data_IF_177226046417
#
_entry.id   IF_177226046417
#
_cell.length_a   1.000
_cell.length_b   1.000
_cell.length_c   1.000
_cell.angle_alpha   90.00
_cell.angle_beta   90.00
_cell.angle_gamma   90.00
#
_symmetry.space_group_name_H-M   'P 1'
#
loop_
_entity.id
_entity.type
_entity.pdbx_description
1 polymer ?
#
# COMPACT_ATOMS: atom_id res chain seq x y z
N UNK A 1 -18.94 -19.14 1.53
CA UNK A 1 -19.59 -17.93 2.36
C UNK A 1 -18.30 -17.19 2.83
N UNK A 2 -18.04 -15.93 3.02
CA UNK A 2 -17.10 -15.02 3.01
C UNK A 2 -17.09 -14.24 4.42
N UNK A 3 -15.90 -14.34 4.67
CA UNK A 3 -15.62 -13.24 6.42
C UNK A 3 -15.36 -11.66 5.75
N UNK A 4 -15.70 -10.74 6.09
CA UNK A 4 -15.57 -9.37 5.90
C UNK A 4 -14.31 -8.74 7.23
N UNK A 5 -13.35 -8.20 6.65
CA UNK A 5 -12.09 -8.34 7.36
C UNK A 5 -12.12 -6.31 7.33
N UNK A 6 -12.83 -5.66 8.47
CA UNK A 6 -12.98 -4.05 8.76
C UNK A 6 -12.49 -3.81 9.25
N UNK A 7 -11.26 -3.30 9.81
CA UNK A 7 -10.07 -2.33 10.28
C UNK A 7 -10.86 -1.13 10.69
N UNK A 8 -10.69 -0.72 11.89
CA UNK A 8 -11.52 0.69 12.64
C UNK A 8 -10.38 1.65 13.44
N UNK A 9 -10.60 2.90 13.51
CA UNK A 9 -10.06 3.52 14.42
C UNK A 9 -10.77 5.04 14.31
N UNK A 10 -11.32 5.27 15.53
CA UNK A 10 -12.04 6.65 16.06
C UNK A 10 -13.14 6.85 14.38
N UNK A 11 -13.62 5.77 13.92
CA UNK A 11 -14.41 5.98 13.09
C UNK A 11 -16.37 5.59 13.15
N UNK A 12 -16.68 5.51 14.10
CA UNK A 12 -17.76 4.64 14.56
C UNK A 12 -19.29 4.84 13.97
N UNK A 13 -19.47 6.17 13.34
CA UNK A 13 -20.36 6.65 12.79
C UNK A 13 -20.92 5.88 11.21
N UNK A 14 -19.55 5.48 9.98
CA UNK A 14 -18.91 4.87 9.66
C UNK A 14 -18.88 3.34 9.49
N UNK A 15 -18.21 2.93 10.59
CA UNK A 15 -18.40 1.34 11.20
C UNK A 15 -20.05 0.90 11.36
N UNK A 16 -20.34 1.53 11.61
CA UNK A 16 -21.79 1.54 12.28
C UNK A 16 -23.15 1.20 10.66
N UNK A 17 -22.87 2.18 9.76
CA UNK A 17 -23.50 2.44 8.53
C UNK A 17 -23.01 1.16 8.04
N UNK A 18 -21.10 0.78 7.54
CA UNK A 18 -21.00 -0.19 6.77
C UNK A 18 -21.54 -1.61 7.38
N UNK A 19 -21.82 -2.03 8.84
CA UNK A 19 -21.90 -3.17 9.20
C UNK A 19 -23.52 -3.14 8.86
N UNK A 20 -24.30 -2.38 9.10
CA UNK A 20 -25.43 -2.19 8.79
C UNK A 20 -25.78 -2.47 7.38
N UNK A 21 -25.23 -1.90 6.19
CA UNK A 21 -25.32 -2.38 4.82
C UNK A 21 -24.84 -3.83 4.72
N UNK A 22 -23.96 -4.34 5.51
CA UNK A 22 -23.70 -5.57 4.79
C UNK A 22 -25.00 -6.90 5.20
N UNK A 23 -25.14 -6.58 7.03
CA UNK A 23 -26.37 -7.04 7.60
C UNK A 23 -27.63 -7.13 6.47
N UNK A 24 -27.94 -5.96 5.41
CA UNK A 24 -28.98 -5.87 4.86
C UNK A 24 -29.46 -6.60 3.82
N UNK A 25 -28.00 -7.14 3.52
CA UNK A 25 -27.90 -8.40 2.09
C UNK A 25 -27.68 -9.49 2.68
N UNK A 26 -26.70 -9.42 3.82
CA UNK A 26 -25.80 -10.43 4.58
C UNK A 26 -26.11 -10.94 5.94
N UNK A 27 -27.16 -10.68 6.11
CA UNK A 27 -27.59 -11.41 7.36
C UNK A 27 -26.69 -12.17 8.44
N UNK A 28 -25.62 -13.40 7.71
CA UNK A 28 -25.28 -14.58 8.26
C UNK A 28 -23.79 -14.65 8.11
N UNK A 29 -23.74 -13.33 7.22
CA UNK A 29 -21.89 -13.10 6.82
C UNK A 29 -21.41 -12.72 8.11
N UNK A 30 -19.92 -13.65 8.17
CA UNK A 30 -19.14 -13.22 9.14
C UNK A 30 -18.52 -11.98 8.87
N UNK A 31 -18.48 -11.47 10.10
CA UNK A 31 -17.55 -9.74 9.94
C UNK A 31 -16.62 -9.76 11.07
N UNK A 32 -15.62 -9.71 10.91
CA UNK A 32 -14.15 -9.33 11.94
C UNK A 32 -13.92 -7.66 11.92
N UNK A 33 -14.29 -7.23 12.70
CA UNK A 33 -14.73 -5.93 13.33
C UNK A 33 -12.93 -5.66 14.08
N UNK A 34 -12.09 -4.91 13.30
CA UNK A 34 -10.60 -4.95 14.10
C UNK A 34 -10.84 -3.49 14.41
N UNK A 35 -10.54 -3.16 15.87
CA UNK A 35 -10.18 -2.14 16.37
C UNK A 35 -8.71 -1.45 16.98
N UNK A 36 -8.28 -0.74 16.41
CA UNK A 36 -6.85 0.66 16.64
C UNK A 36 -6.75 0.90 17.68
N UNK A 37 -7.42 0.51 18.77
CA UNK A 37 -7.75 1.56 19.86
C UNK A 37 -7.92 2.79 19.80
N UNK A 38 -9.77 2.48 19.18
CA UNK A 38 -10.51 3.55 19.49
C UNK A 38 -10.81 4.28 21.07
N UNK A 39 -11.25 5.57 20.98
CA UNK A 39 -12.01 6.31 22.15
C UNK A 39 -12.82 6.76 21.88
N UNK A 40 -13.87 6.69 20.68
CA UNK A 40 -14.86 7.60 20.47
C UNK A 40 -16.29 6.51 20.84
N UNK A 41 -16.32 5.47 21.51
CA UNK A 41 -17.05 4.53 21.71
C UNK A 41 -17.59 2.94 20.92
N UNK A 42 -16.77 3.06 20.40
CA UNK A 42 -16.36 1.72 19.22
C UNK A 42 -16.55 0.39 20.40
N UNK A 43 -15.92 0.29 21.36
CA UNK A 43 -15.99 -0.61 22.41
C UNK A 43 -17.14 -1.23 22.73
N UNK A 44 -17.55 0.34 23.62
CA UNK A 44 -18.92 0.32 24.54
C UNK A 44 -20.05 -0.34 23.15
N UNK A 45 -20.57 0.47 22.06
CA UNK A 45 -21.23 0.39 21.08
C UNK A 45 -21.32 -1.57 20.74
N UNK A 46 -19.84 -2.11 20.00
CA UNK A 46 -20.18 -3.48 20.28
C UNK A 46 -20.53 -4.22 21.46
N UNK A 47 -20.45 -3.61 22.39
CA UNK A 47 -20.88 -4.61 23.67
C UNK A 47 -21.94 -4.50 23.82
N UNK A 48 -23.07 -3.47 23.17
CA UNK A 48 -24.41 -3.54 23.29
C UNK A 48 -25.13 -4.23 22.77
N UNK A 49 -24.20 -4.18 21.30
CA UNK A 49 -24.70 -4.63 19.96
C UNK A 49 -24.78 -6.46 20.03
N UNK A 50 -26.02 -6.74 19.85
CA UNK A 50 -25.86 -8.49 19.82
C UNK A 50 -26.32 -8.99 18.36
N UNK A 51 -25.28 -9.59 17.69
CA UNK A 51 -24.87 -9.58 16.24
C UNK A 51 -23.72 -10.69 16.87
N UNK A 52 -24.19 -12.35 16.55
CA UNK A 52 -23.72 -13.96 17.13
C UNK A 52 -22.81 -13.75 15.60
N UNK A 53 -22.64 -13.21 14.09
CA UNK A 53 -21.51 -12.76 13.40
C UNK A 53 -20.47 -11.97 13.28
N UNK A 54 -20.52 -11.22 14.32
CA UNK A 54 -19.71 -10.51 14.62
C UNK A 54 -18.67 -10.64 15.40
N UNK A 55 -17.53 -10.65 15.16
CA UNK A 55 -16.21 -10.73 15.93
C UNK A 55 -15.04 -9.58 15.84
N UNK A 56 -14.90 -9.08 17.29
CA UNK A 56 -14.73 -8.13 17.91
C UNK A 56 -13.07 -8.11 18.18
N UNK A 57 -12.53 -7.45 17.86
CA UNK A 57 -10.83 -7.60 18.45
C UNK A 57 -10.33 -5.99 18.51
N UNK A 58 -9.91 -5.78 19.85
CA UNK A 58 -9.55 -4.53 19.98
C UNK A 58 -7.77 -4.40 20.33
N UNK A 59 -6.92 -4.03 19.66
CA UNK A 59 -5.73 -3.32 19.54
C UNK A 59 -5.75 -3.05 20.84
N UNK A 60 -5.05 -2.98 21.97
CA UNK A 60 -4.89 -1.79 23.34
C UNK A 60 -3.60 -1.88 23.54
N UNK A 61 -3.10 -1.71 22.55
CA UNK A 61 -1.51 -1.28 22.80
C UNK A 61 -1.70 0.23 21.82
N UNK A 62 -0.33 0.74 21.11
CA UNK A 62 -0.34 1.56 20.08
C UNK A 62 -1.30 1.68 18.79
N UNK A 63 -1.16 2.26 18.03
CA UNK A 63 -1.50 2.49 16.57
C UNK A 63 -0.69 1.48 15.81
N UNK A 64 -1.28 0.21 15.44
CA UNK A 64 -0.35 -0.32 14.48
C UNK A 64 -0.94 -0.51 12.79
N UNK A 65 -2.12 0.09 12.69
CA UNK A 65 -2.84 0.83 11.31
C UNK A 65 -3.51 -0.67 10.97
N UNK A 66 -3.87 -0.37 9.68
CA UNK A 66 -5.16 -0.86 8.99
C UNK A 66 -4.13 -2.38 7.95
N UNK A 67 -2.54 -2.28 8.02
CA UNK A 67 -1.32 -3.19 7.37
C UNK A 67 -1.74 -4.31 8.15
N UNK A 68 -0.92 -3.99 9.36
CA UNK A 68 -1.64 -5.52 10.48
C UNK A 68 -2.32 -5.64 10.95
N UNK A 69 -3.74 -4.56 10.92
CA UNK A 69 -4.94 -5.34 11.69
C UNK A 69 -5.21 -6.18 10.55
N UNK A 70 -5.29 -6.13 8.96
CA UNK A 70 -5.65 -6.77 8.11
C UNK A 70 -5.75 -8.72 8.32
N UNK A 71 -4.34 -8.48 8.83
CA UNK A 71 -3.45 -9.77 8.45
C UNK A 71 -3.71 -10.99 9.94
N UNK A 72 -4.28 -9.94 11.07
CA UNK A 72 -4.52 -10.23 12.41
C UNK A 72 -5.92 -10.98 12.30
N UNK A 73 -7.23 -10.09 11.24
CA UNK A 73 -8.50 -10.35 10.93
C UNK A 73 -8.30 -11.31 9.79
N UNK A 74 -7.46 -11.61 8.92
CA UNK A 74 -7.44 -12.88 7.98
C UNK A 74 -7.26 -14.23 8.71
N UNK A 75 -6.23 -13.91 9.91
CA UNK A 75 -6.36 -15.30 10.62
C UNK A 75 -7.20 -15.35 11.76
N UNK A 76 -7.94 -14.64 11.97
CA UNK A 76 -8.88 -15.02 12.23
C UNK A 76 -10.01 -15.15 12.37
N UNK A 77 -10.31 -15.23 10.77
CA UNK A 77 -11.96 -15.65 10.03
C UNK A 77 -11.81 -16.55 9.79
N UNK A 78 -13.23 -17.46 10.04
CA UNK A 78 -13.59 -18.52 10.06
C UNK A 78 -13.63 -19.29 8.37
N UNK A 79 -13.98 -18.47 7.53
CA UNK A 79 -14.07 -18.70 6.35
C UNK A 79 -13.01 -19.10 5.23
N UNK A 80 -13.12 -19.78 4.20
CA UNK A 80 -11.70 -20.26 3.20
C UNK A 80 -11.57 -18.86 2.40
N UNK A 81 -12.75 -18.30 2.19
CA UNK A 81 -12.39 -16.77 1.32
C UNK A 81 -12.97 -14.99 2.34
N UNK A 82 -12.09 -14.43 2.52
CA UNK A 82 -12.29 -13.01 2.96
C UNK A 82 -12.17 -12.18 1.48
N UNK A 83 -13.06 -10.78 2.17
CA UNK A 83 -13.11 -9.38 1.69
C UNK A 83 -12.57 -8.44 2.58
N UNK A 84 -11.28 -7.91 2.13
CA UNK A 84 -10.77 -6.27 3.01
C UNK A 84 -12.16 -5.49 2.61
N UNK A 85 -12.65 -4.73 3.37
CA UNK A 85 -13.32 -3.79 3.29
C UNK A 85 -13.16 -2.67 4.50
N UNK A 86 -13.19 -1.49 3.97
CA UNK A 86 -12.99 -0.54 4.81
C UNK A 86 -14.19 0.08 5.62
N UNK A 87 -14.11 0.29 6.64
CA UNK A 87 -14.57 0.76 7.85
C UNK A 87 -16.09 2.30 7.17
N UNK A 88 -15.65 2.86 6.17
CA UNK A 88 -16.15 3.71 5.30
C UNK A 88 -16.99 3.44 3.78
N UNK A 89 -16.84 1.93 3.69
CA UNK A 89 -17.58 1.78 3.02
C UNK A 89 -19.03 1.06 2.46
N UNK A 90 -19.50 0.93 1.92
CA UNK A 90 -21.02 0.72 2.07
C UNK A 90 -21.59 -0.19 0.88
N UNK A 91 -21.43 -1.94 1.45
CA UNK A 91 -22.77 -2.50 0.74
C UNK A 91 -23.27 -2.65 -0.06
N UNK A 92 -22.72 -3.02 -1.51
CA UNK A 92 -23.83 -2.79 -2.27
C UNK A 92 -25.24 -4.13 -2.38
N UNK A 93 -26.01 -4.37 -3.05
CA UNK A 93 -26.58 -5.60 -3.75
C UNK A 93 -25.78 -6.64 -4.30
N UNK A 94 -25.93 -7.82 -3.71
CA UNK A 94 -25.20 -8.22 -5.45
C UNK A 94 -23.96 -8.84 -4.37
N UNK A 95 -23.15 -7.91 -3.80
CA UNK A 95 -21.56 -7.96 -3.37
C UNK A 95 -21.03 -8.79 -3.68
N UNK A 96 -21.61 -9.94 -2.84
CA UNK A 96 -20.41 -11.27 -2.88
C UNK A 96 -20.93 -12.02 -3.88
N UNK A 97 -22.17 -11.94 -4.13
CA UNK A 97 -22.31 -13.01 -5.26
C UNK A 97 -21.55 -12.43 -6.95
N UNK A 98 -21.45 -11.57 -6.93
CA UNK A 98 -20.94 -10.79 -8.12
C UNK A 98 -18.96 -10.83 -7.90
N UNK A 99 -18.72 -10.91 -6.51
CA UNK A 99 -17.02 -10.99 -6.30
C UNK A 99 -17.18 -12.39 -6.68
N UNK A 100 -17.50 -13.50 -6.23
CA UNK A 100 -17.46 -14.89 -6.06
C UNK A 100 -17.62 -15.76 -7.06
N UNK A 101 -18.05 -15.50 -8.03
CA UNK A 101 -18.93 -15.70 -9.84
C UNK A 101 -16.81 -15.70 -10.63
N UNK A 102 -16.20 -15.15 -9.93
CA UNK A 102 -15.14 -14.44 -10.37
C UNK A 102 -13.58 -14.82 -9.85
N UNK A 103 -13.96 -15.32 -9.09
CA UNK A 103 -12.47 -15.39 -8.00
C UNK A 103 -12.06 -17.05 -8.12
N UNK A 104 -11.12 -17.20 -8.38
CA UNK A 104 -10.47 -18.62 -8.51
C UNK A 104 -9.33 -18.79 -7.27
N UNK A 105 -8.98 -19.69 -7.04
CA UNK A 105 -7.34 -20.07 -6.67
C UNK A 105 -6.83 -19.75 -7.13
N UNK A 106 -5.90 -18.64 -6.50
CA UNK A 106 -4.22 -18.00 -7.29
C UNK A 106 -5.12 -16.73 -7.85
N UNK A 107 -6.10 -15.92 -7.08
CA UNK A 107 -6.90 -15.11 -7.98
C UNK A 107 -7.37 -13.95 -6.62
N UNK A 108 -7.38 -12.49 -6.91
CA UNK A 108 -7.87 -11.52 -6.37
C UNK A 108 -8.57 -11.16 -6.70
N UNK A 109 -9.66 -10.20 -6.66
CA UNK A 109 -10.87 -10.04 -7.37
C UNK A 109 -11.53 -8.49 -6.56
N UNK A 110 -11.58 -7.55 -7.37
CA UNK A 110 -11.56 -6.27 -6.37
C UNK A 110 -13.26 -5.98 -6.97
N UNK A 111 -14.06 -5.31 -6.05
CA UNK A 111 -15.24 -4.60 -6.55
C UNK A 111 -15.01 -3.30 -7.20
N UNK A 112 -16.02 -2.80 -7.52
CA UNK A 112 -16.08 -1.00 -8.14
C UNK A 112 -16.31 -0.25 -7.13
N UNK A 113 -15.97 0.38 -6.94
CA UNK A 113 -16.04 1.76 -6.31
C UNK A 113 -16.69 2.56 -6.72
N UNK A 114 -18.09 3.40 -5.89
CA UNK A 114 -18.69 4.40 -6.34
C UNK A 114 -18.18 5.21 -5.75
N UNK A 115 -17.53 6.27 -5.60
CA UNK A 115 -17.20 7.48 -4.67
C UNK A 115 -17.51 9.01 -5.15
N UNK A 116 -17.84 9.93 -4.38
CA UNK A 116 -17.99 11.19 -4.40
C UNK A 116 -17.17 11.74 -4.90
N UNK A 117 -16.74 13.26 -5.40
CA UNK A 117 -16.31 13.66 -6.36
C UNK A 117 -14.94 14.36 -5.75
N UNK A 118 -14.44 13.55 -4.77
CA UNK A 118 -13.62 14.51 -3.79
C UNK A 118 -11.65 14.20 -4.52
N UNK A 119 -12.05 13.28 -5.83
CA UNK A 119 -10.63 12.78 -6.67
C UNK A 119 -11.54 12.95 -8.07
N UNK A 120 -9.98 13.36 -8.85
CA UNK A 120 -10.35 13.01 -10.04
C UNK A 120 -11.11 11.58 -10.38
N UNK A 121 -11.75 11.33 -11.86
CA UNK A 121 -12.43 10.78 -11.87
C UNK A 121 -11.27 9.57 -12.70
N UNK A 122 -11.55 7.87 -12.42
CA UNK A 122 -10.61 6.80 -13.21
C UNK A 122 -11.22 5.89 -14.20
N UNK A 123 -10.96 5.24 -14.65
CA UNK A 123 -11.49 3.78 -15.10
C UNK A 123 -11.87 2.98 -14.12
N UNK A 124 -10.74 2.87 -12.91
CA UNK A 124 -11.15 2.15 -11.93
C UNK A 124 -12.57 2.37 -11.21
N UNK A 125 -12.76 3.43 -10.94
CA UNK A 125 -14.52 3.61 -10.41
C UNK A 125 -15.41 4.12 -11.16
N UNK A 126 -16.28 4.44 -10.20
CA UNK A 126 -17.64 5.23 -10.82
C UNK A 126 -17.17 6.52 -9.60
N UNK A 127 -17.69 8.13 -10.37
CA UNK A 127 -17.78 9.20 -9.67
C UNK A 127 -19.26 9.58 -9.65
N UNK A 128 -19.75 9.31 -8.32
CA UNK A 128 -20.98 9.86 -8.26
C UNK A 128 -21.49 9.93 -6.79
N UNK A 129 -21.75 11.22 -6.71
CA UNK A 129 -22.53 11.89 -5.58
C UNK A 129 -23.92 11.02 -4.63
N UNK A 130 -23.73 9.90 -3.49
CA UNK A 130 -24.49 9.37 -2.95
C UNK A 130 -24.42 10.18 -1.19
N UNK A 131 -24.00 11.00 -1.30
CA UNK A 131 -23.56 11.69 0.04
C UNK A 131 -21.74 11.94 0.86
N UNK A 132 -21.61 12.96 1.55
CA UNK A 132 -20.68 12.88 1.67
C UNK A 132 -19.97 11.98 3.31
N UNK A 133 -21.30 12.27 4.23
CA UNK A 133 -21.19 11.74 5.20
C UNK A 133 -22.38 10.06 5.39
N UNK A 134 -22.22 9.94 6.67
CA UNK A 134 -23.46 8.47 6.94
C UNK A 134 -25.23 9.54 7.26
N UNK A 135 -24.66 10.49 7.59
CA UNK A 135 -26.19 11.31 8.03
C UNK A 135 -26.87 11.77 6.91
N UNK A 136 -26.16 12.01 5.44
CA UNK A 136 -26.43 12.26 4.08
C UNK A 136 -26.70 11.52 3.63
N UNK A 137 -25.99 10.12 3.40
CA UNK A 137 -26.39 8.80 2.72
C UNK A 137 -27.30 8.63 2.00
N UNK A 138 -27.62 8.47 0.23
CA UNK A 138 -28.88 8.67 -0.29
C UNK A 138 -29.34 6.96 -0.88
N UNK A 139 -29.42 6.17 0.43
CA UNK A 139 -29.11 4.80 0.55
C UNK A 139 -29.96 3.94 -0.67
N UNK A 140 -31.07 4.55 -1.08
CA UNK A 140 -32.28 4.07 -1.76
C UNK A 140 -31.68 3.70 -3.36
N UNK A 141 -31.44 5.66 -3.60
CA UNK A 141 -30.62 5.64 -4.65
C UNK A 141 -29.12 5.13 -5.17
N UNK A 142 -28.74 4.68 -4.06
CA UNK A 142 -27.18 3.90 -4.48
C UNK A 142 -27.64 2.49 -4.80
N UNK A 143 -28.55 1.79 -4.15
CA UNK A 143 -29.57 0.40 -4.16
C UNK A 143 -29.94 0.66 -5.66
N UNK A 144 -30.97 1.76 -6.41
CA UNK A 144 -31.41 1.64 -7.45
C UNK A 144 -29.84 1.73 -8.57
N UNK A 145 -29.45 2.39 -8.33
CA UNK A 145 -28.48 2.63 -9.14
C UNK A 145 -27.24 1.48 -9.78
N UNK A 146 -27.25 0.64 -8.43
CA UNK A 146 -26.32 -0.98 -8.31
C UNK A 146 -27.33 -1.62 -9.28
N UNK A 147 -28.65 -1.72 -8.71
CA UNK A 147 -29.58 -2.94 -9.92
C UNK A 147 -29.63 -2.24 -10.94
N UNK A 148 -30.12 -1.07 -11.42
CA UNK A 148 -29.76 -0.70 -13.10
C UNK A 148 -28.36 -1.50 -13.80
N UNK A 149 -27.21 -0.79 -13.09
CA UNK A 149 -25.98 -1.18 -13.27
C UNK A 149 -25.27 -2.35 -13.81
N UNK A 150 -26.33 -3.48 -12.55
CA UNK A 150 -25.98 -5.03 -12.50
C UNK A 150 -26.77 -5.78 -13.22
N UNK A 151 -27.70 -5.51 -14.16
CA UNK A 151 -28.66 -5.53 -15.16
C UNK A 151 -28.20 -4.98 -17.07
N UNK A 152 -27.15 -3.62 -16.52
CA UNK A 152 -26.33 -2.64 -17.92
C UNK A 152 -25.43 -4.31 -18.46
N UNK A 153 -25.64 -4.62 -19.69
CA UNK A 153 -24.92 -6.07 -20.22
C UNK A 153 -23.58 -5.45 -20.73
N UNK A 154 -23.24 -4.19 -20.45
CA UNK A 154 -22.07 -3.46 -20.16
C UNK A 154 -20.92 -3.87 -18.97
N UNK A 155 -21.44 -4.17 -17.59
CA UNK A 155 -21.19 -4.18 -16.73
C UNK A 155 -21.12 -5.60 -16.19
N UNK A 156 -22.59 -6.43 -16.14
CA UNK A 156 -22.96 -7.72 -15.52
C UNK A 156 -21.96 -8.80 -16.71
N UNK A 157 -21.47 -9.62 -15.87
CA UNK A 157 -20.41 -10.46 -15.78
C UNK A 157 -19.38 -10.05 -16.19
N UNK A 158 -18.85 -8.82 -15.79
CA UNK A 158 -17.38 -8.16 -17.05
C UNK A 158 -16.76 -8.04 -15.98
N UNK A 159 -15.68 -8.58 -16.60
CA UNK A 159 -14.10 -8.06 -15.66
C UNK A 159 -13.56 -7.00 -16.21
N UNK A 160 -11.93 -6.48 -15.32
CA UNK A 160 -11.33 -5.77 -15.97
C UNK A 160 -10.36 -5.55 -15.36
N UNK A 161 -9.04 -5.28 -15.69
CA UNK A 161 -7.69 -5.52 -14.43
C UNK A 161 -8.02 -4.27 -13.52
N UNK A 162 -7.57 -4.09 -12.50
CA UNK A 162 -7.73 -3.38 -11.21
C UNK A 162 -7.38 -3.92 -9.87
N UNK A 163 -7.22 -2.61 -9.14
CA UNK A 163 -6.60 -3.07 -8.13
C UNK A 163 -7.67 -2.34 -6.87
N UNK A 164 -7.14 -2.21 -5.68
CA UNK A 164 -7.16 -1.93 -4.53
C UNK A 164 -8.71 -2.26 -3.50
N UNK A 165 -9.08 -1.75 -2.21
CA UNK A 165 -10.29 -2.78 -1.46
C UNK A 165 -11.56 -1.54 -2.19
N UNK A 166 -12.50 -2.53 -1.80
CA UNK A 166 -12.34 -3.84 -1.60
C UNK A 166 -12.05 -4.53 -2.63
N UNK A 167 -11.26 -5.49 -1.64
CA UNK A 167 -10.94 -7.08 -2.44
C UNK A 167 -11.17 -8.25 -1.84
N UNK A 168 -11.29 -9.58 -2.71
CA UNK A 168 -11.58 -11.04 -2.17
C UNK A 168 -10.66 -11.59 -2.75
N UNK A 169 -9.73 -13.27 -1.59
CA UNK A 169 -9.44 -14.38 -2.29
C UNK A 169 -9.46 -15.11 -1.37
N UNK A 170 -9.29 -16.16 -1.73
CA UNK A 170 -8.75 -17.38 -0.73
C UNK A 170 -7.85 -17.20 0.13
N UNK A 171 -7.86 -17.31 1.62
CA UNK A 171 -7.33 -17.41 3.09
C UNK A 171 -5.58 -17.59 2.49
N UNK A 172 -6.12 -19.10 2.49
CA UNK A 172 -4.70 -20.12 1.83
C UNK A 172 -3.54 -19.23 1.53
N UNK A 173 -4.32 -18.49 0.14
CA UNK A 173 -3.39 -17.82 -1.07
C UNK A 173 -3.03 -17.02 -0.50
N UNK A 174 -3.61 -16.20 0.46
CA UNK A 174 -3.23 -15.05 1.14
C UNK A 174 -2.18 -15.37 2.16
N UNK A 175 -2.41 -16.49 3.11
CA UNK A 175 -0.84 -16.80 3.97
C UNK A 175 0.13 -17.05 3.34
N UNK A 176 -0.06 -17.58 1.84
CA UNK A 176 1.02 -18.66 1.11
C UNK A 176 1.73 -17.57 0.33
N UNK A 177 1.44 -16.35 0.35
CA UNK A 177 2.55 -15.06 -0.08
C UNK A 177 2.85 -14.48 0.86
N UNK A 178 2.70 -15.03 2.26
CA UNK A 178 3.54 -13.96 3.88
C UNK A 178 2.56 -12.93 4.02
N UNK A 179 1.41 -12.82 3.38
CA UNK A 179 0.15 -11.45 3.76
C UNK A 179 0.84 -10.44 3.85
N UNK A 180 0.66 -9.26 4.41
CA UNK A 180 0.93 -7.84 4.13
C UNK A 180 2.20 -7.20 4.58
N UNK A 181 3.25 -6.72 3.74
CA UNK A 181 4.92 -6.06 4.68
C UNK A 181 3.87 -5.43 5.74
N UNK A 182 4.30 -5.43 7.03
CA UNK A 182 4.77 -4.33 8.35
C UNK A 182 5.72 -3.64 8.14
N UNK A 183 6.52 -3.65 7.09
CA UNK A 183 7.25 -2.53 6.70
C UNK A 183 6.37 -1.25 6.54
N UNK A 184 5.37 -0.94 6.06
CA UNK A 184 4.58 0.11 5.28
C UNK A 184 3.31 0.10 7.21
N UNK A 185 3.42 -0.38 7.87
CA UNK A 185 2.74 -0.17 9.32
C UNK A 185 2.96 1.78 9.44
N UNK A 186 2.24 2.42 10.23
CA UNK A 186 0.30 1.79 10.33
C UNK A 186 -0.25 2.06 8.52
N UNK A 187 0.28 2.60 7.72
CA UNK A 187 -0.13 3.08 6.74
C UNK A 187 0.84 4.29 5.58
N UNK A 188 0.37 4.52 4.37
CA UNK A 188 -0.18 3.74 3.08
C UNK A 188 0.81 2.91 2.23
N UNK A 189 0.92 2.26 0.84
CA UNK A 189 1.49 1.81 0.85
C UNK A 189 1.60 0.01 0.69
N UNK A 190 1.04 -0.35 1.53
CA UNK A 190 0.93 -1.72 1.67
C UNK A 190 0.23 -2.37 0.44
N UNK A 191 -0.92 -1.85 -0.01
CA UNK A 191 -1.86 -2.62 -1.29
C UNK A 191 -0.60 -2.17 -2.09
N UNK A 192 -0.11 -0.99 -2.70
CA UNK A 192 0.65 -1.10 -3.86
C UNK A 192 1.67 -2.18 -3.59
N UNK A 193 2.51 -2.73 -2.52
CA UNK A 193 3.42 -3.63 -2.06
C UNK A 193 2.88 -4.97 -2.56
N UNK A 194 1.62 -5.25 -2.10
CA UNK A 194 1.02 -6.18 -1.82
C UNK A 194 0.59 -7.17 -3.16
N UNK A 195 -0.31 -5.55 -4.06
CA UNK A 195 -0.52 -6.25 -5.21
C UNK A 195 0.48 -5.86 -6.48
N UNK A 196 1.54 -5.87 -6.18
CA UNK A 196 2.87 -6.10 -7.25
C UNK A 196 3.04 -7.52 -6.70
N UNK A 197 3.47 -7.55 -5.44
CA UNK A 197 3.85 -9.26 -4.94
C UNK A 197 2.93 -10.23 -5.34
N UNK A 198 1.49 -9.90 -6.05
CA UNK A 198 0.45 -10.85 -5.99
C UNK A 198 1.04 -11.29 -8.13
N UNK A 199 1.23 -9.74 -8.59
CA UNK A 199 1.71 -10.24 -9.90
C UNK A 199 2.58 -10.74 -9.99
N UNK A 200 3.98 -10.71 -9.34
CA UNK A 200 5.12 -11.67 -9.22
C UNK A 200 4.88 -12.64 -9.09
N UNK A 201 3.97 -13.19 -8.18
CA UNK A 201 3.64 -14.60 -7.68
C UNK A 201 2.69 -15.04 -9.00
N UNK A 202 2.08 -14.86 -9.65
CA UNK A 202 1.56 -14.75 -11.02
C UNK A 202 -0.09 -15.34 -10.39
N UNK A 203 -0.77 -14.14 -9.58
CA UNK A 203 -1.80 -14.24 -9.27
C UNK A 203 -2.91 -13.50 -10.09
N UNK A 204 -3.88 -14.03 -9.97
CA UNK A 204 -5.12 -13.54 -11.44
C UNK A 204 -5.47 -12.68 -11.15
N UNK A 205 -5.02 -11.35 -11.03
CA UNK A 205 -5.72 -9.96 -10.19
C UNK A 205 -7.03 -9.39 -11.43
N UNK A 206 -8.42 -9.43 -10.97
CA UNK A 206 -9.38 -8.70 -11.34
C UNK A 206 -10.32 -7.71 -11.17
N UNK A 207 -10.79 -7.19 -11.49
CA UNK A 207 -12.03 -6.09 -11.32
C UNK A 207 -13.47 -6.50 -11.70
N UNK A 208 -14.56 -7.02 -10.36
CA UNK A 208 -15.55 -6.77 -11.47
C UNK A 208 -16.43 -5.86 -11.93
N UNK A 209 -17.09 -5.47 -12.17
CA UNK A 209 -17.68 -4.29 -12.74
C UNK A 209 -19.23 -4.57 -12.70
N UNK A 210 -20.01 -5.33 -12.20
CA UNK A 210 -20.77 -5.67 -11.47
C UNK A 210 -21.36 -6.00 -9.55
N UNK A 211 -19.72 -5.85 -8.74
CA UNK A 211 -20.21 -5.71 -8.02
C UNK A 211 -19.78 -4.49 -7.48
N UNK A 212 -20.80 -3.73 -6.69
CA UNK A 212 -20.62 -2.31 -5.91
C UNK A 212 -20.22 -2.15 -4.60
N UNK A 213 -19.64 -0.86 -4.31
CA UNK A 213 -19.64 -0.40 -3.25
C UNK A 213 -19.53 1.08 -3.27
N UNK A 214 -20.44 2.12 -1.77
CA UNK A 214 -20.53 3.07 -1.98
C UNK A 214 -18.88 3.56 -0.77
N UNK A 215 -17.78 4.53 -1.63
CA UNK A 215 -17.04 4.47 -0.37
C UNK A 215 -16.69 5.86 -0.02
N UNK A 216 -17.08 6.32 0.88
CA UNK A 216 -16.82 7.65 1.75
C UNK A 216 -15.67 8.43 1.46
N UNK A 217 -14.84 7.65 0.88
CA UNK A 217 -12.92 7.85 0.51
C UNK A 217 -12.26 8.97 1.75
N UNK A 218 -11.07 9.32 2.01
CA UNK A 218 -10.65 9.47 2.83
C UNK A 218 -11.39 9.58 4.52
N UNK A 219 -12.15 9.26 5.21
CA UNK A 219 -12.93 8.96 5.71
C UNK A 219 -12.44 7.60 7.19
N UNK A 220 -11.73 7.01 6.85
CA UNK A 220 -10.83 6.24 7.61
C UNK A 220 -9.72 6.53 8.67
N UNK A 221 -8.72 7.13 7.90
CA UNK A 221 -7.36 7.69 8.80
C UNK A 221 -7.15 8.91 8.18
N UNK A 222 -7.12 9.52 7.01
CA UNK A 222 -6.38 10.40 6.71
C UNK A 222 -7.76 11.98 7.30
N UNK A 223 -8.82 11.98 7.44
CA UNK A 223 -9.62 13.01 6.93
C UNK A 223 -10.46 13.23 8.58
N UNK A 224 -10.88 13.89 8.96
CA UNK A 224 -12.01 14.15 10.35
C UNK A 224 -13.07 14.89 9.62
N UNK A 225 -14.23 15.14 9.89
CA UNK A 225 -15.28 15.57 9.82
C UNK A 225 -15.34 17.10 10.05
N UNK A 226 -14.02 17.89 11.05
CA UNK A 226 -13.82 19.49 11.17
C UNK A 226 -12.73 19.31 10.33
N UNK A 227 -11.32 18.54 9.80
CA UNK A 227 -10.50 18.64 8.96
C UNK A 227 -10.34 17.52 7.61
N UNK A 228 -10.73 18.51 6.38
CA UNK A 228 -11.50 17.53 5.44
C UNK A 228 -10.05 18.19 4.74
N UNK A 229 -8.88 17.39 5.16
CA UNK A 229 -7.42 17.65 4.64
C UNK A 229 -6.18 16.24 5.58
N UNK A 230 -5.42 16.06 4.77
CA UNK A 230 -4.56 15.36 5.68
C UNK A 230 -3.82 15.69 6.58
N UNK A 231 -3.55 14.98 7.78
CA UNK A 231 -3.08 15.28 8.58
C UNK A 231 -1.34 15.24 8.45
N UNK A 232 -0.78 15.94 9.70
CA UNK A 232 0.34 16.11 9.52
C UNK A 232 0.81 14.24 10.23
N UNK A 233 0.44 13.38 10.86
CA UNK A 233 0.68 12.29 11.01
C UNK A 233 0.86 11.72 10.06
N UNK A 234 -0.56 11.64 9.03
CA UNK A 234 -0.56 10.84 7.61
C UNK A 234 0.18 11.27 6.85
N UNK A 235 0.91 12.54 6.44
CA UNK A 235 1.89 12.98 5.51
C UNK A 235 3.42 12.48 6.18
N UNK A 236 3.44 12.20 7.33
CA UNK A 236 4.74 11.72 7.91
C UNK A 236 4.70 10.23 7.60
N UNK A 237 3.85 9.55 7.68
CA UNK A 237 3.59 7.78 7.55
C UNK A 237 3.74 8.22 5.82
N UNK A 238 2.95 9.00 5.04
CA UNK A 238 3.63 9.06 3.37
C UNK A 238 5.09 9.12 2.63
N UNK A 239 5.58 10.18 4.15
CA UNK A 239 7.18 10.08 3.91
C UNK A 239 8.28 9.02 3.96
N UNK A 240 8.16 8.36 4.94
CA UNK A 240 8.52 7.02 5.88
C UNK A 240 8.12 6.08 4.58
N UNK A 241 6.94 5.89 4.47
CA UNK A 241 6.49 4.89 3.77
C UNK A 241 6.80 4.57 2.03
N UNK A 242 7.07 5.84 1.96
CA UNK A 242 7.73 6.48 0.53
C UNK A 242 9.10 5.84 0.19
N UNK A 243 10.11 6.36 1.39
CA UNK A 243 11.03 5.75 1.45
C UNK A 243 11.21 4.39 1.30
N UNK A 244 10.46 3.73 2.17
CA UNK A 244 10.23 2.59 2.02
C UNK A 244 10.21 1.71 1.16
N UNK A 245 9.16 1.87 0.27
CA UNK A 245 8.82 1.75 -1.17
C UNK A 245 10.08 1.16 -1.87
N UNK A 246 10.30 2.82 -1.90
CA UNK A 246 11.85 2.95 -3.12
C UNK A 246 12.95 1.73 -2.64
N UNK A 247 12.97 1.97 -1.62
CA UNK A 247 14.71 1.27 -0.92
C UNK A 247 13.87 -0.52 -0.91
N UNK A 248 12.86 -1.21 -0.92
CA UNK A 248 12.00 -2.34 -1.07
C UNK A 248 12.35 -2.86 -2.52
N UNK A 249 11.51 -1.65 -3.78
CA UNK A 249 11.39 -1.67 -4.92
C UNK A 249 12.17 -1.51 -6.26
N UNK A 250 13.30 -0.44 -5.53
CA UNK A 250 14.00 0.49 -6.54
C UNK A 250 13.82 1.12 -7.17
N UNK A 251 12.07 1.60 -7.28
CA UNK A 251 11.51 2.44 -7.86
C UNK A 251 10.04 2.92 -7.11
N UNK A 252 9.22 3.88 -7.23
CA UNK A 252 8.51 4.62 -6.63
C UNK A 252 7.04 3.70 -7.63
N UNK A 253 5.97 3.79 -7.14
CA UNK A 253 5.10 3.13 -7.35
C UNK A 253 4.37 3.76 -9.11
N UNK A 254 4.19 3.36 -9.94
CA UNK A 254 3.60 3.25 -10.97
C UNK A 254 2.41 2.41 -11.09
N UNK A 255 1.55 2.82 -11.87
CA UNK A 255 0.07 2.43 -12.53
C UNK A 255 -0.73 2.96 -13.48
N UNK A 256 -1.08 1.59 -14.31
CA UNK A 256 -1.84 1.99 -15.60
C UNK A 256 -2.99 2.99 -15.58
N UNK A 257 -3.74 3.08 -15.89
CA UNK A 257 -4.65 3.77 -16.29
C UNK A 257 -6.20 3.00 -15.22
N UNK A 258 -6.08 1.78 -15.25
CA UNK A 258 -6.69 0.80 -14.62
C UNK A 258 -6.32 0.97 -13.13
N UNK A 259 -5.58 1.70 -12.45
CA UNK A 259 -4.65 1.37 -11.44
C UNK A 259 -3.86 0.01 -11.11
N UNK A 260 -3.88 -0.72 -12.32
CA UNK A 260 -3.23 -1.96 -12.55
C UNK A 260 -1.14 -1.44 -11.95
N UNK A 261 -0.64 -2.12 -10.88
CA UNK A 261 0.46 -1.86 -11.25
C UNK A 261 1.51 -2.47 -12.59
N UNK A 262 2.25 -1.38 -12.61
CA UNK A 262 3.40 -1.38 -13.76
C UNK A 262 5.01 -1.89 -12.78
N UNK A 263 5.47 -3.09 -12.94
CA UNK A 263 6.39 -3.22 -12.05
C UNK A 263 7.60 -3.28 -12.76
N UNK A 264 8.57 -2.99 -12.45
CA UNK A 264 9.83 -2.44 -12.82
C UNK A 264 10.77 -3.02 -12.15
N UNK A 265 11.96 -3.35 -13.18
CA UNK A 265 13.17 -4.08 -13.03
C UNK A 265 13.60 -3.53 -11.65
N UNK A 266 14.43 -4.20 -10.23
CA UNK A 266 15.16 -4.14 -9.68
C UNK A 266 16.60 -4.29 -10.14
N UNK A 267 17.70 -3.24 -10.02
CA UNK A 267 18.79 -3.21 -10.25
C UNK A 267 19.79 -3.20 -8.84
N UNK A 268 20.73 -3.81 -8.57
CA UNK A 268 21.52 -3.18 -7.47
C UNK A 268 22.47 -1.89 -7.91
N UNK A 269 21.76 -0.93 -7.76
CA UNK A 269 22.70 0.29 -8.28
C UNK A 269 23.13 0.83 -6.78
N UNK A 270 24.81 1.40 -7.26
CA UNK A 270 25.35 1.91 -6.58
C UNK A 270 25.39 3.81 -7.03
N UNK A 271 25.54 4.56 -6.15
CA UNK A 271 25.60 6.01 -6.07
C UNK A 271 27.02 6.77 -5.48
N UNK A 272 27.89 7.17 -6.45
CA UNK A 272 29.24 7.74 -6.23
C UNK A 272 28.95 8.96 -6.25
N UNK A 273 28.61 10.21 -4.94
CA UNK A 273 28.35 11.40 -5.21
C UNK A 273 29.44 11.98 -4.50
N UNK A 274 29.90 13.28 -5.48
CA UNK A 274 30.66 14.34 -4.90
C UNK A 274 29.86 15.87 -4.16
N UNK A 275 30.21 16.61 -4.09
CA UNK A 275 29.57 18.07 -3.59
C UNK A 275 28.02 17.47 -2.57
N UNK A 276 28.25 16.34 -1.66
CA UNK A 276 27.06 16.15 -1.27
C UNK A 276 26.92 16.66 -0.18
N UNK A 277 25.65 17.08 0.11
CA UNK A 277 24.94 17.80 1.64
C UNK A 277 24.25 17.03 2.24
N UNK A 278 23.65 16.68 3.52
CA UNK A 278 22.84 16.53 4.50
C UNK A 278 21.49 16.09 3.62
N UNK A 279 21.12 17.16 2.62
CA UNK A 279 19.72 17.40 2.56
C UNK A 279 19.83 16.10 0.52
N UNK A 280 20.91 16.57 0.13
CA UNK A 280 21.12 15.99 -1.35
C UNK A 280 21.03 14.03 -0.54
N UNK A 281 21.58 13.98 0.43
CA UNK A 281 22.12 12.24 0.77
C UNK A 281 20.47 11.87 1.02
N UNK A 282 19.83 12.73 1.98
CA UNK A 282 18.29 11.87 2.19
C UNK A 282 17.21 12.12 1.45
N UNK A 283 17.61 12.54 0.06
CA UNK A 283 17.15 12.62 -1.02
C UNK A 283 17.56 11.52 -1.82
N UNK A 284 18.37 10.73 -2.16
CA UNK A 284 19.42 10.21 -2.91
C UNK A 284 19.21 8.62 -2.36
N UNK A 285 19.68 8.51 -1.23
CA UNK A 285 19.76 7.39 -0.58
C UNK A 285 18.76 6.59 -1.03
N UNK A 286 17.28 6.63 -0.84
CA UNK A 286 16.48 5.76 -0.82
C UNK A 286 16.49 4.73 -2.60
N UNK A 287 16.98 6.01 -3.46
CA UNK A 287 17.16 5.20 -4.74
C UNK A 287 17.56 4.15 -5.29
N UNK A 288 19.01 4.51 -4.34
CA UNK A 288 20.43 3.24 -4.66
C UNK A 288 20.24 1.99 -3.45
N UNK A 289 20.93 1.31 -4.00
CA UNK A 289 21.56 -0.01 -2.73
C UNK A 289 22.40 0.46 -1.87
N UNK A 290 23.10 1.46 -2.52
CA UNK A 290 24.42 2.06 -1.95
C UNK A 290 25.01 3.01 -2.62
N UNK A 291 25.00 4.11 -1.87
CA UNK A 291 25.90 5.47 -1.84
C UNK A 291 27.03 6.00 -1.06
N UNK A 292 27.84 6.02 -1.67
CA UNK A 292 29.44 6.54 -1.79
C UNK A 292 29.67 8.08 -1.71
N UNK A 293 29.47 9.02 -0.78
CA UNK A 293 29.58 10.50 -0.56
C UNK A 293 30.40 11.09 -0.09
N UNK A 294 30.80 12.08 -0.31
CA UNK A 294 31.73 13.06 0.67
C UNK A 294 30.94 13.85 1.40
N UNK A 295 29.61 13.59 1.54
CA UNK A 295 28.63 14.52 2.90
C UNK A 295 29.31 14.32 4.34
N UNK A 296 29.85 15.45 5.01
CA UNK A 296 30.23 15.20 6.30
C UNK A 296 29.61 14.88 7.19
N UNK A 297 28.08 14.87 7.14
CA UNK A 297 27.29 14.77 8.43
C UNK A 297 26.90 13.39 7.91
N UNK A 298 27.17 12.47 7.15
CA UNK A 298 26.73 11.33 6.82
C UNK A 298 26.25 10.06 7.74
N UNK A 299 27.30 10.04 9.02
CA UNK A 299 27.11 9.98 10.58
C UNK A 299 25.67 10.17 11.02
N UNK A 300 25.47 11.56 11.03
CA UNK A 300 24.46 12.01 11.28
C UNK A 300 23.24 11.86 10.60
N UNK A 301 23.21 11.31 9.51
CA UNK A 301 21.95 11.11 8.73
C UNK A 301 21.39 9.77 8.77
N UNK A 302 22.73 8.86 9.44
CA UNK A 302 22.47 7.36 9.62
C UNK A 302 21.78 7.23 10.90
N UNK A 303 22.27 8.14 12.09
CA UNK A 303 21.86 8.44 13.49
C UNK A 303 20.25 8.12 13.46
N UNK A 304 20.02 9.33 12.57
CA UNK A 304 19.00 10.05 12.58
C UNK A 304 17.92 9.16 12.02
N UNK A 305 17.72 8.38 10.84
CA UNK A 305 17.24 7.80 9.84
C UNK A 305 16.85 6.07 10.30
N UNK A 306 18.05 5.98 11.00
CA UNK A 306 17.93 4.14 11.43
C UNK A 306 16.97 3.94 12.07
N UNK A 307 16.44 4.75 12.82
CA UNK A 307 15.54 3.84 13.69
C UNK A 307 14.42 3.88 13.73
N UNK A 308 14.13 5.22 11.89
CA UNK A 308 12.62 4.72 11.51
C UNK A 308 12.66 3.83 10.22
N UNK A 309 13.54 2.83 9.86
CA UNK A 309 13.94 1.98 8.69
C UNK A 309 15.17 0.92 9.48
N UNK A 310 13.51 -0.82 8.97
CA UNK A 310 14.55 -1.64 9.18
C UNK A 310 15.63 -2.27 8.31
N UNK A 311 15.88 -1.14 7.31
CA UNK A 311 16.75 -1.13 6.21
C UNK A 311 18.56 -0.75 7.04
N UNK A 312 18.95 -1.86 6.92
CA UNK A 312 20.77 -1.41 7.83
C UNK A 312 21.76 -0.34 6.55
N UNK A 313 21.81 1.27 7.27
CA UNK A 313 22.06 2.44 6.84
C UNK A 313 23.45 2.19 6.65
N UNK A 314 24.00 1.71 7.86
CA UNK A 314 25.43 1.36 7.60
C UNK A 314 26.20 0.35 6.80
N UNK A 315 25.21 -0.39 6.07
CA UNK A 315 25.59 -1.42 5.09
C UNK A 315 25.38 -0.50 3.32
N UNK A 316 24.49 0.62 3.67
CA UNK A 316 23.86 1.41 2.53
C UNK A 316 24.88 2.90 1.95
N UNK A 317 24.96 3.31 3.50
CA UNK A 317 25.65 4.99 3.42
C UNK A 317 26.86 5.05 3.81
N UNK A 318 28.19 4.82 2.96
CA UNK A 318 29.33 4.99 2.78
C UNK A 318 30.36 6.68 2.80
N UNK A 319 31.21 7.19 3.49
CA UNK A 319 32.05 7.97 3.33
C UNK A 319 33.30 7.67 2.79
N UNK A 320 32.96 8.45 1.18
CA UNK A 320 34.45 8.55 0.24
C UNK A 320 35.06 7.35 -0.08
N UNK A 321 34.25 5.98 0.16
CA UNK A 321 34.82 4.71 -0.07
C UNK A 321 35.11 4.68 -1.64
N UNK A 322 36.23 4.22 -1.60
CA UNK A 322 36.68 3.58 -3.07
C UNK A 322 36.01 2.82 -3.55
N UNK A 323 35.25 1.70 -2.98
CA UNK A 323 35.08 0.84 -3.20
C UNK A 323 33.53 0.05 -3.56
N UNK A 324 32.31 0.61 -4.14
CA UNK A 324 30.84 -0.20 -3.87
C UNK A 324 31.11 -1.20 -4.93
N UNK A 325 30.54 -2.37 -4.60
CA UNK A 325 30.59 -3.38 -5.14
C UNK A 325 29.18 -3.37 -5.76
N UNK A 326 28.27 -2.63 -6.68
CA UNK A 326 27.01 -2.60 -7.02
C UNK A 326 27.70 -3.09 -8.08
N UNK A 327 26.20 -3.63 -9.05
CA UNK A 327 26.19 -4.21 -10.59
C UNK A 327 26.46 -2.90 -11.30
N UNK A 328 25.94 -2.14 -11.05
CA UNK A 328 25.47 -0.55 -11.94
C UNK A 328 26.07 0.50 -10.79
N UNK A 329 27.13 1.47 -11.21
CA UNK A 329 27.98 2.31 -10.50
C UNK A 329 27.41 3.80 -10.94
N UNK A 330 26.63 4.17 -10.94
CA UNK A 330 26.19 6.29 -11.26
C UNK A 330 27.39 6.66 -10.33
N UNK A 331 28.12 7.99 -11.27
CA UNK A 331 28.65 8.48 -10.75
C UNK A 331 28.39 10.14 -11.31
N UNK A 332 28.00 10.80 -10.11
CA UNK A 332 27.88 12.15 -10.31
C UNK A 332 28.50 13.22 -9.59
N UNK A 333 28.41 14.38 -9.69
CA UNK A 333 28.78 15.87 -9.23
C UNK A 333 27.36 16.29 -8.58
N UNK A 334 26.19 16.40 -7.19
CA UNK A 334 25.46 16.53 -6.94
C UNK A 334 25.19 18.43 -6.47
N UNK A 335 26.12 19.23 -6.85
CA UNK A 335 26.29 20.23 -7.06
C UNK A 335 25.97 20.66 -8.70
N UNK A 336 25.78 20.19 -9.08
CA UNK A 336 24.93 20.26 -10.66
C UNK A 336 23.82 19.04 -11.02
N UNK A 337 23.28 18.71 -9.74
CA UNK A 337 21.95 17.96 -9.82
C UNK A 337 20.57 19.28 -10.09
N UNK A 338 20.21 19.50 -10.71
CA UNK A 338 19.01 20.00 -10.90
C UNK A 338 17.52 18.79 -11.33
N UNK A 339 16.17 19.23 -10.68
CA UNK A 339 15.50 18.46 -10.27
C UNK A 339 14.95 17.73 -11.59
N UNK A 340 15.28 18.11 -12.98
CA UNK A 340 15.24 17.09 -13.72
C UNK A 340 16.15 15.97 -14.16
N UNK A 341 17.39 15.95 -13.97
CA UNK A 341 18.55 15.37 -13.63
C UNK A 341 17.84 14.51 -12.48
N UNK A 342 17.58 14.53 -11.04
CA UNK A 342 17.13 14.34 -10.44
C UNK A 342 16.03 12.99 -11.12
N UNK A 343 14.98 13.41 -11.29
CA UNK A 343 13.80 12.62 -12.22
C UNK A 343 14.81 11.73 -13.53
N UNK A 344 15.39 11.64 -13.59
CA UNK A 344 15.76 10.88 -14.54
C UNK A 344 16.62 9.68 -13.52
N UNK A 345 17.70 10.26 -12.28
CA UNK A 345 17.56 9.32 -11.47
C UNK A 345 16.71 8.30 -11.36
N UNK A 346 15.34 8.74 -10.37
CA UNK A 346 14.29 8.02 -10.51
C UNK A 346 13.57 7.12 -11.06
N UNK A 347 13.96 7.46 -12.55
CA UNK A 347 13.64 6.60 -13.92
C UNK A 347 14.72 5.37 -14.02
N UNK A 348 15.90 5.32 -13.52
CA UNK A 348 17.10 4.94 -14.06
C UNK A 348 16.56 2.92 -14.13
N UNK A 349 15.54 2.59 -13.37
CA UNK A 349 15.03 1.14 -13.68
C UNK A 349 14.17 0.98 -14.97
N UNK A 350 13.96 2.02 -15.60
CA UNK A 350 12.93 1.90 -16.80
C UNK A 350 13.93 2.20 -18.24
N UNK A 351 14.90 3.02 -17.92
CA UNK A 351 15.94 3.57 -18.42
C UNK A 351 16.83 2.59 -19.18
N UNK A 352 17.61 1.45 -17.95
CA UNK A 352 18.28 0.79 -18.03
C UNK A 352 17.94 -0.38 -18.81
N UNK A 353 16.52 -0.51 -18.48
CA UNK A 353 15.83 -2.18 -19.07
C UNK A 353 15.93 -1.90 -20.66
N UNK A 354 15.46 -0.43 -21.22
CA UNK A 354 15.72 0.10 -22.17
C UNK A 354 17.31 -0.13 -23.29
N UNK A 355 18.23 0.03 -22.29
CA UNK A 355 19.63 0.21 -22.95
C UNK A 355 20.42 -0.62 -23.24
N UNK A 356 20.16 -2.19 -22.31
CA UNK A 356 20.95 -3.63 -22.55
C UNK A 356 22.40 -3.29 -22.39
N UNK A 357 22.77 -2.61 -22.80
CA UNK A 357 24.32 -2.23 -22.73
C UNK A 357 25.53 -2.36 -21.69
N UNK A 358 26.58 -2.90 -21.58
CA UNK A 358 27.14 -3.18 -20.80
C UNK A 358 28.98 -2.24 -21.08
N UNK A 359 29.27 -1.98 -19.76
CA UNK A 359 30.74 -1.27 -19.58
C UNK A 359 30.16 0.34 -18.96
N UNK A 360 31.34 1.19 -19.38
CA UNK A 360 31.86 2.35 -19.47
C UNK A 360 30.17 3.49 -19.95
N UNK A 361 29.62 4.08 -19.37
CA UNK A 361 28.47 5.17 -20.35
C UNK A 361 28.79 6.08 -19.79
N UNK A 362 29.00 7.54 -20.73
CA UNK A 362 28.23 9.13 -19.93
C UNK A 362 27.10 9.37 -20.77
N UNK A 363 26.33 10.19 -19.92
CA UNK A 363 25.01 10.70 -20.09
C UNK A 363 24.83 11.87 -19.28
N UNK A 364 24.96 13.24 -19.99
CA UNK A 364 25.17 14.50 -19.13
C UNK A 364 26.08 14.73 -18.16
N UNK A 365 25.84 14.65 -16.65
CA UNK A 365 26.51 14.85 -15.34
C UNK A 365 26.65 13.23 -14.62
N UNK A 366 26.34 12.33 -15.99
CA UNK A 366 26.40 11.10 -14.84
C UNK A 366 27.36 10.29 -15.73
N UNK A 367 27.95 9.65 -15.30
CA UNK A 367 29.29 8.33 -15.47
C UNK A 367 28.52 7.19 -15.21
N UNK A 368 28.24 5.96 -16.02
CA UNK A 368 27.71 4.73 -15.39
C UNK A 368 28.82 3.45 -15.71
N UNK A 369 29.15 3.09 -15.05
CA UNK A 369 30.03 1.35 -15.00
C UNK A 369 29.30 0.36 -14.94
N UNK A 370 28.71 -0.18 -16.27
CA UNK A 370 27.32 -1.66 -16.04
C UNK A 370 28.32 -2.73 -15.98
N UNK A 371 28.43 -3.15 -15.35
CA UNK A 371 29.43 -4.45 -14.94
C UNK A 371 27.87 -5.64 -15.52
N UNK A 372 27.43 -6.08 -15.06
CA UNK A 372 25.65 -6.59 -15.24
C UNK A 372 24.47 -5.97 -14.72
N UNK A 373 23.45 -6.90 -15.78
CA UNK A 373 22.01 -6.33 -15.27
C UNK A 373 21.31 -7.35 -15.04
N UNK A 374 21.00 -7.83 -14.00
CA UNK A 374 20.30 -9.30 -13.72
C UNK A 374 19.06 -8.42 -13.65
N UNK A 375 18.06 -8.90 -14.72
CA UNK A 375 16.46 -8.32 -14.14
C UNK A 375 15.70 -9.36 -13.53
N UNK A 376 14.83 -8.66 -12.64
CA UNK A 376 14.26 -9.53 -11.33
C UNK A 376 12.94 -10.39 -12.01
N UNK A 377 12.53 -10.11 -13.17
CA UNK A 377 11.82 -11.04 -14.27
C UNK A 377 12.43 -12.05 -14.28
N UNK A 378 13.69 -12.35 -14.94
CA UNK A 378 14.20 -13.46 -14.93
C UNK A 378 14.61 -14.42 -13.83
N UNK A 379 14.79 -13.68 -12.89
CA UNK A 379 14.92 -14.64 -11.43
C UNK A 379 13.92 -15.34 -10.71
N UNK A 380 12.47 -14.50 -11.45
CA UNK A 380 11.13 -15.32 -10.67
C UNK A 380 10.60 -16.29 -11.64
N UNK A 381 11.66 -16.47 -13.12
CA UNK A 381 11.32 -17.47 -14.18
C UNK A 381 11.77 -18.58 -13.22
N UNK A 382 12.77 -18.34 -13.02
CA UNK A 382 13.96 -19.74 -11.77
C UNK A 382 13.51 -20.14 -10.62
N UNK A 383 12.64 -19.14 -9.66
CA UNK A 383 12.68 -19.55 -8.24
C UNK A 383 11.33 -18.96 -8.17
N UNK A 384 10.05 -18.78 -8.34
CA UNK A 384 8.79 -18.20 -7.97
C UNK A 384 8.41 -18.16 -6.62
N UNK A 385 8.81 -18.77 -6.17
CA UNK A 385 8.42 -18.76 -4.08
C UNK A 385 9.14 -17.95 -3.63
N UNK A 386 10.82 -18.29 -3.71
CA UNK A 386 11.66 -17.84 -3.22
C UNK A 386 12.15 -15.87 -2.52
N UNK A 387 11.90 -15.54 -4.46
CA UNK A 387 12.16 -14.29 -4.44
C UNK A 387 11.57 -13.38 -3.65
N UNK A 388 9.92 -13.16 -3.70
CA UNK A 388 8.76 -12.60 -3.66
C UNK A 388 8.57 -12.67 -1.96
N UNK A 389 9.13 -13.67 -1.17
CA UNK A 389 9.21 -13.77 -0.33
C UNK A 389 10.64 -12.86 0.53
N UNK A 390 11.88 -13.20 -0.03
CA UNK A 390 12.78 -12.46 -0.30
C UNK A 390 12.83 -10.99 0.06
N UNK A 391 11.70 -10.38 -0.39
CA UNK A 391 10.78 -9.12 -0.28
C UNK A 391 10.09 -8.59 0.92
N UNK A 392 9.55 -9.54 1.50
CA UNK A 392 8.87 -9.68 2.39
C UNK A 392 9.65 -9.35 3.83
N UNK A 393 10.12 -7.70 4.38
CA UNK A 393 10.76 -7.73 5.06
C UNK A 393 9.70 -7.49 6.82
N UNK A 394 9.79 -8.13 7.11
CA UNK A 394 9.29 -8.84 8.46
C UNK A 394 9.93 -8.00 9.77
N UNK A 395 9.57 -7.07 9.89
CA UNK A 395 9.38 -6.84 11.13
C UNK A 395 8.78 -7.12 12.37
N UNK A 396 10.12 -7.59 13.50
CA UNK A 396 9.04 -8.47 14.77
C UNK A 396 8.14 -6.55 15.47
N UNK A 397 6.63 -7.19 15.56
CA UNK A 397 6.12 -6.35 16.18
C UNK A 397 6.22 -6.24 17.95
N UNK A 398 7.36 -5.55 17.98
CA UNK A 398 8.06 -4.68 19.27
C UNK A 398 8.06 -3.48 19.45
N UNK A 399 7.63 -3.08 20.64
CA UNK A 399 6.89 -1.82 21.39
C UNK A 399 8.11 -1.05 21.01
N UNK A 400 9.40 -1.05 20.46
CA UNK A 400 10.72 -0.70 21.04
C UNK A 400 10.79 0.23 19.22
N UNK A 401 10.41 -0.62 18.50
CA UNK A 401 10.52 0.03 17.17
C UNK A 401 9.47 0.93 16.17
N UNK A 402 8.24 0.94 17.10
CA UNK A 402 7.47 2.03 16.64
C UNK A 402 7.49 3.45 17.95
N UNK A 403 7.53 3.21 19.35
CA UNK A 403 7.58 4.13 19.92
C UNK A 403 8.44 4.91 19.87
N UNK A 404 9.39 4.87 19.55
CA UNK A 404 10.64 6.14 19.53
C UNK A 404 10.76 6.99 18.53
N UNK A 405 10.19 6.74 17.63
CA UNK A 405 10.48 7.91 16.04
C UNK A 405 9.08 8.43 16.08
N UNK A 406 7.93 7.79 15.68
CA UNK A 406 6.74 8.96 15.21
C UNK A 406 6.44 10.22 16.47
N UNK A 407 6.48 9.20 17.51
CA UNK A 407 6.44 9.99 18.55
C UNK A 407 7.66 11.56 19.04
N UNK A 408 8.64 10.59 19.00
CA UNK A 408 9.61 12.41 19.29
C UNK A 408 9.70 13.13 18.27
N UNK A 409 9.51 12.68 16.89
CA UNK A 409 8.98 14.02 15.75
C UNK A 409 8.18 14.89 16.35
N UNK A 410 6.98 14.56 16.75
CA UNK A 410 5.57 15.06 17.50
C UNK A 410 6.06 16.30 18.80
N UNK A 411 6.93 15.80 19.78
CA UNK A 411 7.74 16.25 20.63
C UNK A 411 8.56 17.61 20.31
N UNK A 412 8.85 17.56 19.49
CA UNK A 412 9.99 18.41 18.54
C UNK A 412 9.32 19.48 17.61
N UNK A 413 7.51 19.66 17.32
CA UNK A 413 7.24 20.64 16.49
C UNK A 413 6.14 21.21 17.10
N UNK A 414 6.80 21.67 18.78
CA UNK A 414 5.97 22.84 19.55
C UNK A 414 6.44 23.82 19.54
#
# INVERSE_FOLDING_TARGET
MISFIIPTRNNLPYVKTAISSIRKFYLGAEIVLLDDNSTDGTDKWVSETYDPHLTYYKNEGRQVGHTVLYDIGIKMCKHEIFSIFHADMICGPNYVENLLKHLKPEGVISATRIEPPLHPPGKEKIVMDFGMYPGDFKQSEFITFCRDSQENSSNKDVTTRGIFAPWAMYKEDFLKIGGHDSLFSPFPYEDSDIFQRFILAGYNIKQSRDSFVYHFTCRGHRWTEQVQKDDNFYKLCCAKNMNHFIRKWGSWIENDELCYPVIKPFYNIGFVVTNCNLQLLGALEPWCSTISCDCPEWESYIKQVQSGTPFDLKKRVFYRSAEIKNDIIVHFDASQLTQERFTFLTQLPKILLDSGDLGEMKFDIFTFFIKRMPRLESLLIHNNNELYRSRLIEIPVTDEYYTNELFRVFQNTK
#
